data_IF_857361986077
#
_entry.id   IF_857361986077
#
_cell.length_a   1.000
_cell.length_b   1.000
_cell.length_c   1.000
_cell.angle_alpha   90.00
_cell.angle_beta   90.00
_cell.angle_gamma   90.00
#
_symmetry.space_group_name_H-M   'P 1'
#
loop_
_entity.id
_entity.type
_entity.pdbx_description
1 polymer ?
#
# COMPACT_ATOMS: atom_id res chain seq x y z
N UNK A 1 -24.83 8.45 -49.83
CA UNK A 1 -23.83 7.68 -49.73
C UNK A 1 -23.29 8.31 -48.32
N UNK A 2 -23.64 8.16 -47.41
CA UNK A 2 -23.38 8.32 -46.12
C UNK A 2 -21.43 7.35 -45.59
N UNK A 3 -20.83 8.41 -45.62
CA UNK A 3 -19.85 8.03 -45.25
C UNK A 3 -19.83 7.07 -43.81
N UNK A 4 -18.93 6.28 -43.22
CA UNK A 4 -18.64 6.05 -42.13
C UNK A 4 -17.72 6.86 -41.34
N UNK A 5 -18.53 7.24 -40.59
CA UNK A 5 -17.61 8.15 -39.50
C UNK A 5 -16.25 7.22 -38.75
N UNK A 6 -15.50 7.18 -39.04
CA UNK A 6 -14.10 6.47 -38.33
C UNK A 6 -13.94 7.39 -37.06
N UNK A 7 -14.67 7.08 -35.96
CA UNK A 7 -14.27 7.58 -34.69
C UNK A 7 -12.47 7.01 -34.36
N UNK A 8 -11.78 7.66 -34.18
CA UNK A 8 -10.87 7.19 -34.07
C UNK A 8 -10.74 6.52 -32.56
N UNK A 9 -10.32 5.26 -32.90
CA UNK A 9 -10.23 4.64 -31.41
C UNK A 9 -9.21 5.15 -30.67
N UNK A 10 -9.94 5.62 -29.39
CA UNK A 10 -9.41 6.37 -28.44
C UNK A 10 -7.67 5.56 -28.30
N UNK A 11 -6.18 5.88 -28.39
CA UNK A 11 -5.07 5.16 -28.11
C UNK A 11 -4.98 4.26 -26.96
N UNK A 12 -4.94 3.14 -27.09
CA UNK A 12 -4.98 2.02 -26.07
C UNK A 12 -3.99 2.90 -24.92
N UNK A 13 -4.15 3.11 -23.92
CA UNK A 13 -3.61 4.33 -22.74
C UNK A 13 -3.02 3.01 -22.62
N UNK A 14 -1.42 2.76 -22.25
CA UNK A 14 -1.16 1.55 -22.30
C UNK A 14 -0.48 1.31 -20.56
N UNK A 15 -1.51 1.06 -19.68
CA UNK A 15 -1.18 0.09 -18.81
C UNK A 15 0.18 0.85 -17.83
N UNK A 16 0.64 1.61 -17.77
CA UNK A 16 1.37 2.46 -16.90
C UNK A 16 0.59 3.73 -16.30
N UNK A 17 1.44 2.86 -15.00
CA UNK A 17 0.94 4.49 -14.15
C UNK A 17 1.82 5.82 -14.58
N UNK A 18 1.55 6.38 -14.76
CA UNK A 18 2.18 8.04 -14.53
C UNK A 18 3.22 7.66 -14.20
N UNK A 19 4.22 8.49 -14.36
CA UNK A 19 5.65 8.47 -13.86
C UNK A 19 5.15 8.80 -12.05
N UNK A 20 4.79 10.28 -12.11
CA UNK A 20 4.53 11.13 -10.87
C UNK A 20 3.36 10.10 -10.01
N UNK A 21 2.54 9.54 -10.27
CA UNK A 21 1.92 8.53 -9.91
C UNK A 21 2.45 7.23 -8.65
N UNK A 22 3.25 7.06 -9.86
CA UNK A 22 4.56 6.05 -9.50
C UNK A 22 5.01 6.15 -8.52
N UNK A 23 5.72 7.06 -8.78
CA UNK A 23 6.96 7.63 -7.75
C UNK A 23 6.35 8.25 -6.27
N UNK A 24 5.17 8.63 -6.35
CA UNK A 24 4.50 9.05 -5.12
C UNK A 24 3.65 7.56 -4.10
N UNK A 25 3.65 6.67 -5.21
CA UNK A 25 3.07 5.41 -4.33
C UNK A 25 4.84 4.99 -4.07
N UNK A 26 5.72 4.83 -4.53
CA UNK A 26 6.92 4.67 -3.70
C UNK A 26 7.34 5.67 -2.90
N UNK A 27 7.52 6.69 -2.68
CA UNK A 27 7.64 7.78 -1.75
C UNK A 27 6.43 7.36 -0.59
N UNK A 28 5.54 7.35 -0.62
CA UNK A 28 4.31 6.94 0.45
C UNK A 28 4.33 5.40 1.01
N UNK A 29 5.03 4.41 0.00
CA UNK A 29 5.08 3.31 0.91
C UNK A 29 6.29 3.32 1.82
N UNK A 30 7.41 3.94 1.01
CA UNK A 30 8.98 3.98 1.98
C UNK A 30 7.88 4.91 3.30
N UNK A 31 7.44 5.59 2.80
CA UNK A 31 7.58 6.83 4.51
C UNK A 31 6.67 5.98 5.50
N UNK A 32 5.86 5.01 5.24
CA UNK A 32 5.07 3.76 5.80
C UNK A 32 5.63 2.81 6.47
N UNK A 33 7.08 2.23 5.50
CA UNK A 33 7.39 1.64 6.57
C UNK A 33 9.23 1.86 7.03
N UNK A 34 9.26 2.41 6.54
CA UNK A 34 9.93 3.85 7.48
C UNK A 34 9.78 4.17 8.69
N UNK A 35 8.94 5.24 8.89
CA UNK A 35 7.92 5.30 10.21
C UNK A 35 7.35 4.34 11.02
N UNK A 36 7.12 3.22 10.36
CA UNK A 36 6.52 2.05 11.02
C UNK A 36 7.72 0.99 12.00
N UNK A 37 9.06 0.94 11.08
CA UNK A 37 10.18 0.23 11.84
C UNK A 37 10.67 0.96 12.76
N UNK A 38 10.32 2.31 12.26
CA UNK A 38 11.12 3.09 13.57
C UNK A 38 10.53 3.58 14.83
N UNK A 39 8.78 3.15 14.52
CA UNK A 39 8.56 2.87 15.73
C UNK A 39 8.47 1.68 16.86
N UNK A 40 8.89 0.42 16.01
CA UNK A 40 8.52 -0.82 16.20
C UNK A 40 10.32 -1.13 17.40
N UNK A 41 11.40 -0.16 16.42
CA UNK A 41 12.25 -0.06 17.45
C UNK A 41 12.49 0.80 18.44
N UNK A 42 12.02 1.55 18.73
CA UNK A 42 11.52 2.91 20.19
C UNK A 42 10.71 1.58 21.13
N UNK A 43 9.61 1.18 20.75
CA UNK A 43 8.97 0.63 21.50
C UNK A 43 9.74 -0.73 22.03
N UNK A 44 10.86 -1.09 21.51
CA UNK A 44 11.00 -2.32 22.09
C UNK A 44 12.89 -1.75 22.88
N UNK A 45 13.15 -0.80 22.48
CA UNK A 45 14.58 -0.36 23.05
C UNK A 45 14.20 0.42 23.99
N UNK A 46 12.99 1.15 24.13
CA UNK A 46 13.13 2.59 25.07
C UNK A 46 12.08 1.98 25.95
N UNK A 47 12.47 1.98 27.23
CA UNK A 47 11.24 1.60 28.50
C UNK A 47 10.60 2.51 28.76
N UNK A 48 10.15 3.46 28.32
CA UNK A 48 9.36 4.60 28.79
C UNK A 48 9.40 5.40 27.29
N UNK A 49 8.73 4.90 25.87
CA UNK A 49 9.15 5.90 25.05
C UNK A 49 8.21 7.64 25.17
N UNK A 50 7.58 6.85 25.77
CA UNK A 50 6.54 8.53 25.79
C UNK A 50 7.16 9.68 26.27
N UNK A 51 7.98 9.17 27.47
CA UNK A 51 8.56 10.40 27.90
C UNK A 51 10.07 10.48 27.26
N UNK A 52 10.91 9.59 27.35
CA UNK A 52 12.01 9.40 26.41
C UNK A 52 12.25 9.75 24.63
N UNK A 53 11.26 9.55 24.12
CA UNK A 53 10.85 9.58 22.78
C UNK A 53 9.96 10.66 21.98
N UNK A 54 9.93 12.12 22.41
CA UNK A 54 8.35 12.55 22.35
C UNK A 54 8.37 12.80 20.65
N UNK A 55 9.12 12.87 19.72
CA UNK A 55 9.47 12.69 18.62
C UNK A 55 9.00 11.65 17.49
N UNK A 56 7.96 10.39 18.84
CA UNK A 56 7.24 9.39 18.48
C UNK A 56 5.60 9.78 18.13
N UNK A 57 5.42 10.84 18.70
CA UNK A 57 3.93 11.36 18.06
C UNK A 57 3.77 11.59 17.01
N UNK A 58 5.23 12.78 16.28
CA UNK A 58 5.19 13.11 15.20
C UNK A 58 5.37 11.86 14.11
N UNK A 59 6.30 10.91 14.55
CA UNK A 59 6.35 9.71 13.71
C UNK A 59 4.81 9.02 13.39
N UNK A 60 4.17 8.88 14.10
CA UNK A 60 2.94 8.38 13.97
C UNK A 60 2.14 9.19 13.44
N UNK A 61 2.14 10.57 13.75
CA UNK A 61 0.80 11.23 12.93
C UNK A 61 2.08 11.29 11.31
N UNK A 62 2.90 11.18 10.61
CA UNK A 62 3.38 11.01 9.65
C UNK A 62 2.97 9.78 9.05
N UNK A 63 3.10 8.52 10.15
CA UNK A 63 2.67 7.38 9.79
C UNK A 63 1.01 7.28 9.26
N UNK A 64 0.35 7.77 9.71
CA UNK A 64 -1.01 8.04 9.77
C UNK A 64 -1.30 9.00 8.87
N UNK A 65 -0.72 9.90 8.29
CA UNK A 65 -0.81 11.02 6.85
C UNK A 65 -0.57 10.12 6.23
N UNK A 66 0.31 9.30 6.07
CA UNK A 66 1.13 8.07 4.73
C UNK A 66 -0.12 7.13 4.43
N UNK A 67 -0.50 6.55 5.07
CA UNK A 67 -1.96 5.38 5.03
C UNK A 67 -3.05 6.26 4.64
N UNK A 68 -3.41 7.62 4.82
CA UNK A 68 -4.21 8.12 4.37
C UNK A 68 -4.19 8.17 2.87
N UNK A 69 -2.71 8.79 2.18
CA UNK A 69 -2.44 9.20 1.22
C UNK A 69 -2.08 7.51 0.45
N UNK A 70 -1.80 6.61 1.14
CA UNK A 70 -1.38 5.44 0.51
C UNK A 70 -2.83 5.16 -0.03
N UNK A 71 -3.83 4.74 0.76
CA UNK A 71 -4.79 4.33 0.35
C UNK A 71 -5.74 5.43 -0.16
N UNK A 72 -5.56 6.60 -0.78
CA UNK A 72 -6.05 7.50 -1.77
C UNK A 72 -5.55 7.15 -2.72
N UNK A 73 -3.94 7.12 -3.03
CA UNK A 73 -3.33 6.82 -4.46
C UNK A 73 -3.45 5.35 -5.09
N UNK A 74 -3.94 4.04 -4.08
CA UNK A 74 -4.28 3.15 -4.43
C UNK A 74 -5.74 2.96 -5.14
N UNK A 75 -6.31 3.96 -4.52
CA UNK A 75 -7.58 4.00 -5.10
C UNK A 75 -7.88 5.11 -6.44
N UNK A 76 -6.97 5.75 -6.40
CA UNK A 76 -6.66 5.94 -7.99
C UNK A 76 -6.36 5.45 -8.96
N UNK A 77 -5.54 4.34 -8.74
CA UNK A 77 -5.01 3.98 -9.58
C UNK A 77 -5.71 2.11 -9.98
N UNK A 78 -7.27 2.03 -9.19
CA UNK A 78 -8.31 0.99 -9.27
C UNK A 78 -8.23 0.26 -10.01
N UNK A 79 -8.98 1.98 -11.48
CA UNK A 79 -9.46 1.28 -12.51
C UNK A 79 -8.53 1.09 -13.30
N UNK A 80 -7.70 2.11 -13.47
CA UNK A 80 -6.37 1.70 -14.54
C UNK A 80 -5.98 0.91 -14.63
N UNK A 81 -5.10 0.23 -13.46
CA UNK A 81 -4.03 -0.70 -13.07
C UNK A 81 -4.58 -2.23 -12.69
N UNK A 82 -5.32 -2.05 -11.40
CA UNK A 82 -6.02 -3.33 -10.57
C UNK A 82 -6.82 -3.96 -11.12
N UNK A 83 -8.16 -3.18 -11.68
CA UNK A 83 -9.02 -3.93 -12.34
C UNK A 83 -8.79 -4.37 -13.13
N UNK A 84 -8.05 -3.62 -14.02
CA UNK A 84 -7.56 -4.11 -15.82
C UNK A 84 -6.94 -5.15 -16.04
N UNK A 85 -5.73 -5.25 -14.81
CA UNK A 85 -4.63 -6.37 -14.53
C UNK A 85 -5.16 -7.50 -14.16
N UNK A 86 -6.09 -7.35 -13.45
CA UNK A 86 -7.25 -8.67 -13.25
C UNK A 86 -7.73 -8.59 -14.18
N UNK A 87 -8.89 -7.81 -15.08
CA UNK A 87 -9.38 -8.68 -16.06
C UNK A 87 -8.64 -9.94 -17.12
N UNK A 88 -8.14 -8.93 -17.55
CA UNK A 88 -6.82 -9.85 -18.35
C UNK A 88 -5.74 -10.54 -17.69
N UNK A 89 -5.88 -11.19 -17.05
CA UNK A 89 -5.23 -12.25 -16.12
C UNK A 89 -3.77 -11.91 -16.07
N UNK A 90 -3.13 -10.44 -15.84
CA UNK A 90 -2.29 -10.13 -15.78
C UNK A 90 -2.02 -10.26 -14.68
N UNK A 91 -0.61 -10.78 -13.97
CA UNK A 91 0.36 -10.66 -12.71
C UNK A 91 -0.67 -10.85 -11.35
N UNK A 92 -1.84 -11.49 -11.82
CA UNK A 92 -3.16 -11.73 -11.10
C UNK A 92 -2.64 -12.29 -9.54
N UNK A 93 -1.88 -12.90 -9.29
CA UNK A 93 -1.43 -14.17 -8.26
C UNK A 93 -0.35 -12.67 -7.09
N UNK A 94 0.37 -12.20 -7.98
CA UNK A 94 1.28 -11.45 -7.11
C UNK A 94 0.13 -10.09 -6.51
N UNK A 95 0.04 -9.62 -7.68
CA UNK A 95 -1.03 -8.51 -7.46
C UNK A 95 -2.03 -8.98 -6.30
N UNK A 96 -2.57 -9.90 -6.50
CA UNK A 96 -3.50 -10.18 -4.95
C UNK A 96 -2.98 -10.84 -4.08
N UNK A 97 -1.28 -11.23 -3.61
CA UNK A 97 -0.84 -11.37 -2.99
C UNK A 97 -0.37 -10.00 -1.63
N UNK A 98 -0.17 -8.76 -2.68
CA UNK A 98 0.31 -7.52 -2.29
C UNK A 98 -1.12 -7.11 -2.25
N UNK A 99 -2.53 -7.25 -2.76
CA UNK A 99 -3.42 -6.35 -2.48
C UNK A 99 -3.65 -6.65 -1.34
N UNK A 100 -4.11 -8.06 -0.81
CA UNK A 100 -4.58 -9.06 0.74
C UNK A 100 -3.24 -8.39 1.27
N UNK A 101 -2.71 -8.05 1.64
CA UNK A 101 -1.70 -7.71 2.54
C UNK A 101 -1.60 -6.25 2.81
N UNK A 102 -2.14 -4.98 1.66
CA UNK A 102 -2.50 -3.66 2.02
C UNK A 102 -3.97 -3.97 2.42
N UNK A 103 -5.00 -4.68 2.18
CA UNK A 103 -5.92 -5.05 2.81
C UNK A 103 -5.87 -5.19 4.14
N UNK A 104 -5.46 -6.02 4.84
CA UNK A 104 -5.07 -6.89 6.19
C UNK A 104 -4.00 -5.43 6.90
N UNK A 105 -3.42 -4.81 6.35
CA UNK A 105 -2.64 -3.36 6.92
C UNK A 105 -3.63 -2.52 7.29
N UNK A 106 -4.87 -2.76 6.24
CA UNK A 106 -5.62 -1.48 6.22
C UNK A 106 -6.56 -1.58 7.76
N UNK A 107 -7.16 -3.08 7.56
CA UNK A 107 -8.04 -3.54 8.47
C UNK A 107 -7.20 -3.51 10.11
N UNK A 108 -6.21 -4.36 10.32
CA UNK A 108 -5.77 -3.96 11.81
C UNK A 108 -5.20 -2.83 12.02
N UNK A 109 -4.51 -1.97 10.90
CA UNK A 109 -4.60 -1.07 11.30
C UNK A 109 -5.60 0.07 11.91
N UNK A 110 -7.22 -0.03 10.83
CA UNK A 110 -8.34 0.57 12.36
C UNK A 110 -8.91 -0.19 13.16
N UNK A 111 -8.37 -1.79 13.31
CA UNK A 111 -8.50 -2.34 14.58
C UNK A 111 -7.83 -1.49 15.61
N UNK A 112 -5.96 -1.61 15.39
CA UNK A 112 -5.33 -0.48 16.16
C UNK A 112 -6.36 0.42 16.65
N UNK A 113 -7.17 1.54 15.85
CA UNK A 113 -7.72 2.38 16.52
C UNK A 113 -8.84 2.60 17.23
N UNK A 114 -9.29 1.63 17.16
CA UNK A 114 -11.17 0.85 17.62
C UNK A 114 -10.98 -0.14 18.62
N UNK A 115 -10.17 -1.43 18.08
CA UNK A 115 -10.59 -2.23 19.47
C UNK A 115 -9.92 -1.76 20.62
N UNK A 116 -10.67 -1.95 21.71
CA UNK A 116 -10.33 -2.02 23.36
C UNK A 116 -10.36 -3.27 24.07
N UNK A 117 -10.60 -4.48 23.71
CA UNK A 117 -9.93 -5.38 24.08
C UNK A 117 -8.65 -6.70 23.86
N UNK A 118 -8.56 -6.54 25.00
CA UNK A 118 -7.01 -7.16 24.80
C UNK A 118 -6.74 -8.55 23.92
N UNK A 119 -7.45 -9.53 23.47
CA UNK A 119 -7.30 -10.05 22.41
C UNK A 119 -7.44 -9.65 20.94
N UNK A 120 -9.05 -8.69 21.39
CA UNK A 120 -8.85 -8.20 19.40
C UNK A 120 -8.05 -7.09 19.07
N UNK A 121 -7.46 -6.29 20.33
CA UNK A 121 -6.41 -5.43 19.98
C UNK A 121 -4.89 -6.23 19.82
N UNK A 122 -4.46 -7.05 20.69
CA UNK A 122 -3.16 -8.23 20.53
C UNK A 122 -3.25 -8.64 18.89
N UNK A 123 -4.03 -8.87 18.13
CA UNK A 123 -4.53 -9.68 17.34
C UNK A 123 -4.25 -8.75 16.09
N UNK A 124 -4.83 -6.92 16.46
CA UNK A 124 -4.81 -6.36 15.38
C UNK A 124 -3.27 -5.61 15.27
N UNK A 125 -2.51 -5.72 16.12
CA UNK A 125 -0.94 -5.53 16.71
C UNK A 125 0.11 -6.34 15.83
N UNK A 126 0.14 -7.75 16.06
CA UNK A 126 0.33 -8.69 15.51
C UNK A 126 0.32 -8.93 14.16
N UNK A 127 -1.07 -8.50 13.66
CA UNK A 127 -1.08 -8.93 11.91
C UNK A 127 -0.62 -7.28 11.35
N UNK A 128 -0.93 -6.52 12.02
CA UNK A 128 -0.45 -5.08 11.55
C UNK A 128 1.51 -5.13 11.31
N UNK A 129 1.92 -5.59 12.51
CA UNK A 129 3.41 -5.46 12.39
C UNK A 129 4.02 -6.55 11.17
N UNK A 130 3.58 -7.82 11.43
CA UNK A 130 3.95 -8.78 10.50
C UNK A 130 3.58 -8.38 8.99
N UNK A 131 2.66 -8.19 8.91
CA UNK A 131 1.79 -7.44 7.22
C UNK A 131 2.64 -6.25 6.92
N UNK A 132 3.06 -5.47 7.74
CA UNK A 132 3.68 -4.33 7.15
C UNK A 132 5.52 -4.34 7.49
N UNK A 133 5.92 -5.18 8.23
CA UNK A 133 7.41 -5.92 7.86
C UNK A 133 7.59 -6.46 6.11
N UNK A 134 6.44 -7.79 6.38
CA UNK A 134 6.81 -8.65 5.09
C UNK A 134 6.33 -7.91 3.61
N UNK A 135 5.22 -6.91 3.93
CA UNK A 135 5.07 -6.04 2.39
C UNK A 135 5.86 -5.67 1.80
N UNK A 136 7.01 -5.68 2.09
CA UNK A 136 8.13 -5.27 0.86
C UNK A 136 8.50 -6.37 0.16
N UNK A 137 8.26 -7.38 0.55
CA UNK A 137 8.44 -8.63 -0.46
C UNK A 137 7.07 -8.87 -1.39
N UNK A 138 5.97 -8.91 -0.92
CA UNK A 138 4.69 -8.88 -1.93
C UNK A 138 5.31 -7.67 -3.46
N UNK A 139 5.51 -6.14 -2.27
CA UNK A 139 5.76 -5.18 -3.18
C UNK A 139 7.12 -5.39 -4.44
N UNK A 140 7.53 -6.04 -3.61
CA UNK A 140 8.76 -5.96 -4.61
C UNK A 140 8.60 -7.77 -5.92
N UNK A 141 7.93 -8.75 -5.49
CA UNK A 141 7.56 -9.82 -5.91
C UNK A 141 6.86 -9.25 -7.32
N UNK A 142 5.43 -8.64 -6.60
CA UNK A 142 4.79 -7.60 -8.03
C UNK A 142 5.16 -6.82 -8.96
N UNK A 143 6.31 -6.31 -8.69
CA UNK A 143 7.02 -5.30 -9.36
C UNK A 143 7.74 -6.24 -10.32
N UNK A 144 8.38 -7.41 -9.54
CA UNK A 144 9.66 -8.06 -10.77
C UNK A 144 8.95 -9.02 -11.59
N UNK A 145 7.60 -9.37 -11.28
CA UNK A 145 6.49 -10.43 -12.43
C UNK A 145 5.85 -9.31 -13.05
N UNK A 146 5.65 -8.45 -12.63
CA UNK A 146 5.33 -6.74 -13.56
C UNK A 146 5.78 -6.68 -14.67
N UNK A 147 7.26 -6.37 -14.51
CA UNK A 147 8.27 -6.02 -15.62
C UNK A 147 8.88 -7.36 -16.20
N UNK A 148 8.62 -8.21 -15.74
CA UNK A 148 8.69 -9.37 -16.83
C UNK A 148 7.38 -9.93 -17.46
N UNK A 149 6.82 -9.20 -17.50
CA UNK A 149 5.13 -9.57 -18.64
C UNK A 149 5.38 -8.63 -19.53
N UNK A 150 5.49 -7.26 -18.59
CA UNK A 150 5.17 -6.11 -20.17
C UNK A 150 7.04 -6.12 -21.11
N UNK A 151 8.45 -6.81 -20.99
CA UNK A 151 9.16 -7.64 -21.68
C UNK A 151 8.20 -8.63 -22.67
#
# INVERSE_FOLDING_TARGET
>A
MSEPHFLPHPPRQAFRIARQRRWALYAVFTLLLVTGIAWLVVRWSVADPETQAPWLAWNMKLHGASALAATFLVGTIWSSHIRHAWSRRRNRFAGGVFGFALGLLLVSGYGLYYFNGDLQRGLAEWMHWIAGLSLALPFWWHLSRGRRIAR
#
